data_IF_715187061830
#
_entry.id   IF_715187061830
#
_cell.length_a   1.000
_cell.length_b   1.000
_cell.length_c   1.000
_cell.angle_alpha   90.00
_cell.angle_beta   90.00
_cell.angle_gamma   90.00
#
_symmetry.space_group_name_H-M   'P 1'
#
loop_
_entity.id
_entity.type
_entity.pdbx_description
1 polymer ?
#
# COMPACT_ATOMS: atom_id res chain seq x y z
N UNK A 1 56.63 50.69 15.19
CA UNK A 1 56.86 49.09 14.32
C UNK A 1 55.72 47.96 15.05
N UNK A 2 55.11 47.52 14.18
CA UNK A 2 54.68 46.95 13.87
C UNK A 2 54.26 45.82 12.16
N UNK A 3 54.93 45.03 12.10
CA UNK A 3 55.20 43.89 10.37
C UNK A 3 54.26 42.72 10.34
N UNK A 4 53.69 42.72 9.52
CA UNK A 4 53.31 41.90 8.45
C UNK A 4 52.98 40.57 8.76
N UNK A 5 51.55 40.50 9.07
CA UNK A 5 50.73 38.73 9.23
C UNK A 5 50.74 38.89 7.55
N UNK A 6 51.42 38.16 6.86
CA UNK A 6 51.02 37.38 5.37
C UNK A 6 49.82 36.24 5.30
N UNK A 7 49.07 36.81 4.26
CA UNK A 7 47.89 36.13 4.07
C UNK A 7 47.85 35.15 3.46
N UNK A 8 48.33 33.78 3.85
CA UNK A 8 48.79 31.94 3.48
C UNK A 8 47.32 31.84 2.71
N UNK A 9 47.14 32.10 1.37
CA UNK A 9 46.01 31.92 0.85
C UNK A 9 46.03 30.17 0.87
N UNK A 10 44.98 29.16 1.20
CA UNK A 10 45.22 28.18 1.29
C UNK A 10 44.45 27.63 -0.06
N UNK A 11 45.35 26.97 -0.85
CA UNK A 11 44.84 26.44 -1.93
C UNK A 11 44.57 25.27 -1.75
N UNK A 12 43.02 25.32 -1.65
CA UNK A 12 42.43 23.85 -1.71
C UNK A 12 42.68 23.64 -2.98
N UNK A 13 43.61 22.51 -2.73
CA UNK A 13 43.59 21.91 -4.51
C UNK A 13 41.99 20.82 -4.72
N UNK A 14 41.79 21.60 -5.44
CA UNK A 14 40.79 20.81 -6.17
C UNK A 14 40.93 19.50 -6.88
N UNK A 15 40.90 18.38 -5.88
CA UNK A 15 40.75 16.82 -5.89
C UNK A 15 39.50 16.88 -6.11
N UNK A 16 39.04 17.09 -7.46
CA UNK A 16 37.50 16.39 -7.96
C UNK A 16 38.03 14.53 -8.17
N UNK A 17 37.81 14.09 -6.48
CA UNK A 17 37.38 12.55 -6.88
C UNK A 17 35.86 12.96 -7.07
N UNK A 18 35.55 12.86 -8.40
CA UNK A 18 34.18 12.35 -9.40
C UNK A 18 34.09 10.62 -8.52
N UNK A 19 33.75 11.35 -7.53
CA UNK A 19 32.89 9.61 -7.39
C UNK A 19 31.74 9.93 -7.88
N UNK A 20 31.58 9.03 -9.12
CA UNK A 20 30.70 8.43 -9.77
C UNK A 20 29.42 8.19 -8.66
N UNK A 21 28.09 9.54 -8.66
CA UNK A 21 27.23 9.21 -7.95
C UNK A 21 26.50 8.24 -8.39
N UNK A 22 26.48 6.77 -7.43
CA UNK A 22 25.29 6.17 -8.56
C UNK A 22 23.89 6.80 -8.85
N UNK A 23 23.88 7.08 -10.19
CA UNK A 23 22.58 7.99 -11.13
C UNK A 23 21.49 7.62 -9.93
N UNK A 24 21.21 8.37 -9.13
CA UNK A 24 20.47 8.68 -7.87
C UNK A 24 18.82 7.89 -8.70
N UNK A 25 18.48 6.17 -8.57
CA UNK A 25 17.20 6.25 -8.65
C UNK A 25 16.50 7.42 -8.52
N UNK A 26 15.16 7.52 -10.33
CA UNK A 26 14.10 8.62 -9.77
C UNK A 26 13.49 8.20 -8.87
N UNK A 27 13.53 8.96 -7.86
CA UNK A 27 12.17 9.15 -6.04
C UNK A 27 11.09 8.23 -6.30
N UNK A 28 11.11 8.83 -7.94
CA UNK A 28 9.06 8.26 -8.59
C UNK A 28 9.27 6.61 -8.31
N UNK A 29 10.23 6.46 -9.47
CA UNK A 29 10.54 5.05 -9.47
C UNK A 29 10.28 4.07 -8.08
N UNK A 30 11.17 4.42 -7.07
CA UNK A 30 11.16 3.81 -5.83
C UNK A 30 9.67 3.99 -5.28
N UNK A 31 8.83 5.01 -5.21
CA UNK A 31 7.44 5.44 -4.30
C UNK A 31 6.53 4.28 -5.51
N UNK A 32 6.77 3.98 -7.00
CA UNK A 32 5.67 3.35 -7.62
C UNK A 32 6.06 1.91 -6.97
N UNK A 33 7.66 1.44 -7.17
CA UNK A 33 8.05 0.45 -6.82
C UNK A 33 7.49 -0.18 -5.08
N UNK A 34 7.54 0.53 -4.33
CA UNK A 34 6.91 0.18 -3.06
C UNK A 34 5.15 0.31 -3.24
N UNK A 35 4.73 1.21 -3.55
CA UNK A 35 3.45 0.92 -3.88
C UNK A 35 2.69 -0.94 -4.58
N UNK A 36 3.99 -1.11 -5.61
CA UNK A 36 3.31 -2.20 -6.22
C UNK A 36 3.84 -3.88 -5.12
N UNK A 37 4.70 -3.62 -3.96
CA UNK A 37 4.58 -4.10 -2.76
C UNK A 37 3.68 -3.87 -1.78
N UNK A 38 2.77 -3.13 -1.67
CA UNK A 38 2.17 -2.89 -0.69
C UNK A 38 0.81 -3.67 -1.12
N UNK A 39 0.42 -3.24 -2.79
CA UNK A 39 -0.61 -3.90 -3.31
C UNK A 39 -0.89 -5.12 -3.12
N UNK A 40 0.69 -5.68 -3.76
CA UNK A 40 0.56 -7.10 -3.81
C UNK A 40 0.56 -7.51 -2.68
N UNK A 41 0.90 -7.25 -1.03
CA UNK A 41 0.51 -7.75 0.16
C UNK A 41 -1.53 -7.56 0.34
N UNK A 42 -1.83 -6.76 0.43
CA UNK A 42 -3.02 -6.60 -0.21
C UNK A 42 -3.84 -7.58 -0.45
N UNK A 43 -3.23 -7.65 -2.08
CA UNK A 43 -3.90 -8.72 -2.83
C UNK A 43 -4.13 -10.33 -2.01
N UNK A 44 -2.66 -10.74 -1.10
CA UNK A 44 -3.02 -12.05 -1.21
C UNK A 44 -3.49 -12.14 0.38
N UNK A 45 -3.79 -10.79 0.78
CA UNK A 45 -4.56 -10.88 1.81
C UNK A 45 -6.57 -11.39 1.35
N UNK A 46 -6.93 -10.35 0.29
CA UNK A 46 -7.79 -10.80 -0.43
C UNK A 46 -7.95 -12.15 -0.81
N UNK A 47 -7.37 -12.58 -1.34
CA UNK A 47 -7.19 -14.19 -1.61
C UNK A 47 -7.38 -14.86 -0.59
N UNK A 48 -6.91 -14.98 0.44
CA UNK A 48 -6.70 -15.56 1.45
C UNK A 48 -8.21 -15.50 2.26
N UNK A 49 -8.87 -14.70 1.99
CA UNK A 49 -10.42 -14.41 2.14
C UNK A 49 -11.53 -14.50 1.05
N UNK A 50 -10.94 -15.39 -0.39
CA UNK A 50 -11.62 -15.43 -1.14
C UNK A 50 -12.26 -14.49 -1.67
N UNK A 51 -11.89 -13.06 -1.95
CA UNK A 51 -11.97 -12.02 -2.60
C UNK A 51 -11.16 -12.14 -4.12
N UNK A 52 -11.31 -11.42 -4.88
CA UNK A 52 -10.93 -10.97 -6.15
C UNK A 52 -9.65 -10.88 -6.76
N UNK A 53 -8.42 -10.90 -7.45
CA UNK A 53 -7.03 -10.60 -7.11
C UNK A 53 -7.12 -9.60 -8.49
N UNK A 54 -7.94 -9.86 -9.47
CA UNK A 54 -7.50 -8.61 -10.55
C UNK A 54 -8.36 -7.62 -10.15
N UNK A 55 -7.20 -6.49 -10.53
CA UNK A 55 -8.13 -5.06 -11.13
C UNK A 55 -9.51 -4.74 -11.60
N UNK A 56 -9.96 -3.99 -11.26
CA UNK A 56 -11.44 -3.52 -11.93
C UNK A 56 -12.68 -3.29 -11.64
N UNK A 57 -13.71 -3.25 -11.84
CA UNK A 57 -15.08 -3.32 -10.96
C UNK A 57 -15.82 -4.52 -11.24
N UNK A 58 -16.27 -4.38 -10.09
CA UNK A 58 -17.58 -5.85 -9.97
C UNK A 58 -18.68 -5.72 -9.14
N UNK A 59 -19.41 -6.62 -9.27
CA UNK A 59 -20.87 -6.91 -8.80
C UNK A 59 -21.03 -7.89 -8.39
N UNK A 60 -21.77 -8.29 -7.18
CA UNK A 60 -22.47 -9.45 -6.57
C UNK A 60 -24.04 -9.03 -5.81
N UNK A 61 -24.31 -10.30 -5.98
CA UNK A 61 -26.08 -10.39 -5.59
C UNK A 61 -25.97 -9.49 -3.92
N UNK A 62 -26.81 -8.79 -3.76
CA UNK A 62 -26.85 -8.52 -2.30
C UNK A 62 -27.59 -9.50 -0.86
N UNK A 63 -27.88 -10.78 -1.63
CA UNK A 63 -28.13 -11.89 -0.47
C UNK A 63 -27.08 -13.14 -0.52
N UNK A 64 -25.83 -12.08 -0.84
CA UNK A 64 -24.37 -13.25 -0.79
C UNK A 64 -24.05 -13.65 -2.28
N UNK A 65 -22.97 -13.35 -2.52
CA UNK A 65 -22.34 -15.09 -3.50
C UNK A 65 -20.86 -14.33 -4.13
N UNK A 66 -20.63 -14.33 -5.03
CA UNK A 66 -19.38 -14.16 -5.68
C UNK A 66 -19.05 -12.69 -6.51
N UNK A 67 -18.23 -12.36 -6.13
CA UNK A 67 -17.98 -10.95 -6.96
C UNK A 67 -17.81 -11.70 -8.52
N UNK A 68 -18.50 -10.84 -9.24
CA UNK A 68 -18.18 -11.09 -10.57
C UNK A 68 -17.14 -9.52 -11.24
N UNK A 69 -16.37 -10.01 -11.97
CA UNK A 69 -15.85 -8.80 -13.15
C UNK A 69 -16.69 -8.53 -13.95
N UNK A 70 -16.75 -6.79 -13.99
CA UNK A 70 -18.03 -6.01 -15.13
C UNK A 70 -16.85 -5.58 -16.07
N UNK A 71 -15.10 -5.60 -15.57
CA UNK A 71 -14.04 -4.80 -16.56
C UNK A 71 -13.31 -4.10 -15.85
N UNK A 72 -12.24 -3.72 -16.29
CA UNK A 72 -10.66 -3.68 -15.79
C UNK A 72 -11.29 -1.54 -15.50
N UNK A 73 -11.99 -1.11 -16.86
CA UNK A 73 -12.59 0.49 -16.42
C UNK A 73 -13.68 0.38 -17.11
N UNK A 74 -15.05 1.35 -16.00
CA UNK A 74 -16.05 1.57 -16.57
C UNK A 74 -16.08 3.04 -16.78
N UNK A 75 -16.29 3.33 -17.60
CA UNK A 75 -16.97 5.10 -18.10
C UNK A 75 -18.23 5.28 -17.25
N UNK A 76 -17.86 6.64 -16.92
CA UNK A 76 -18.83 7.55 -15.92
C UNK A 76 -20.27 6.91 -16.42
N UNK A 77 -20.85 6.89 -17.79
CA UNK A 77 -22.21 6.78 -18.18
C UNK A 77 -22.38 5.11 -18.08
N UNK A 78 -21.09 4.01 -18.12
CA UNK A 78 -21.88 2.79 -17.85
C UNK A 78 -22.05 2.59 -16.43
N UNK A 79 -20.85 3.38 -15.40
CA UNK A 79 -21.33 3.30 -14.02
C UNK A 79 -22.92 3.68 -13.79
N UNK A 80 -23.30 4.73 -14.08
CA UNK A 80 -24.71 5.20 -14.05
C UNK A 80 -25.92 4.26 -14.41
N UNK A 81 -25.74 3.53 -15.73
CA UNK A 81 -26.57 2.42 -16.54
C UNK A 81 -26.57 1.25 -15.12
N UNK A 82 -25.77 1.22 -14.67
CA UNK A 82 -25.58 -0.12 -13.41
C UNK A 82 -26.34 0.01 -11.98
N UNK A 83 -26.45 1.47 -11.77
CA UNK A 83 -26.46 2.14 -11.11
C UNK A 83 -28.45 2.16 -11.23
N UNK A 84 -28.66 1.88 -12.49
CA UNK A 84 -30.21 2.62 -12.43
C UNK A 84 -30.84 1.39 -13.15
N UNK A 85 -29.86 0.10 -13.59
CA UNK A 85 -30.78 -1.05 -13.66
C UNK A 85 -31.41 -1.61 -12.73
N UNK A 86 -32.59 -1.41 -12.39
CA UNK A 86 -33.65 -1.78 -11.44
C UNK A 86 -34.03 -3.16 -11.71
N UNK A 87 -33.18 -4.00 -12.17
CA UNK A 87 -33.86 -5.45 -12.64
C UNK A 87 -34.68 -6.12 -11.43
N UNK A 88 -35.30 -6.23 -10.27
CA UNK A 88 -35.70 -6.83 -9.36
C UNK A 88 -34.17 -7.53 -8.13
N UNK A 89 -33.99 -7.80 -8.45
CA UNK A 89 -32.48 -8.05 -7.57
C UNK A 89 -31.73 -7.41 -7.45
N UNK A 90 -30.86 -7.16 -6.25
CA UNK A 90 -30.89 -6.26 -5.37
C UNK A 90 -29.18 -6.56 -6.00
N UNK A 91 -28.03 -6.26 -6.54
CA UNK A 91 -26.73 -5.75 -6.79
C UNK A 91 -26.04 -5.03 -6.31
N UNK A 92 -24.72 -5.40 -5.55
CA UNK A 92 -23.95 -4.65 -5.21
C UNK A 92 -22.51 -4.17 -5.96
N UNK A 93 -22.35 -3.05 -6.13
CA UNK A 93 -21.43 -2.55 -7.24
C UNK A 93 -20.42 -2.20 -6.67
N UNK A 94 -18.92 -2.42 -6.58
CA UNK A 94 -17.41 -2.07 -5.96
C UNK A 94 -16.36 -1.95 -7.16
N UNK A 95 -15.46 -0.82 -6.86
CA UNK A 95 -14.53 -1.01 -7.36
C UNK A 95 -13.45 -2.21 -6.72
N UNK A 96 -12.53 -2.86 -6.94
CA UNK A 96 -11.41 -3.84 -6.40
C UNK A 96 -10.76 -3.52 -5.60
N UNK A 97 -10.22 -1.90 -5.46
CA UNK A 97 -10.02 -1.15 -4.26
C UNK A 97 -10.87 -1.03 -2.95
N UNK A 98 -12.37 -1.31 -3.04
CA UNK A 98 -13.20 -0.89 -2.47
C UNK A 98 -14.05 -2.22 -1.77
N UNK A 99 -14.04 -3.81 -1.87
CA UNK A 99 -14.47 -4.88 -2.49
C UNK A 99 -14.69 -5.15 -0.62
N UNK A 100 -13.63 -4.99 -0.19
CA UNK A 100 -13.46 -5.22 1.44
C UNK A 100 -13.77 -4.29 2.28
N UNK A 101 -14.15 -3.21 1.97
CA UNK A 101 -14.73 -1.81 3.08
C UNK A 101 -15.43 -2.65 4.17
N UNK A 102 -16.65 -2.87 3.59
CA UNK A 102 -17.75 -3.26 4.48
C UNK A 102 -17.39 -4.97 4.92
N UNK A 103 -16.16 -5.51 4.87
CA UNK A 103 -15.99 -6.54 5.60
C UNK A 103 -16.37 -6.73 6.74
N UNK A 104 -16.50 -8.10 7.51
CA UNK A 104 -16.44 -8.06 9.04
C UNK A 104 -15.22 -8.52 9.52
N UNK A 105 -14.27 -9.03 8.73
CA UNK A 105 -12.56 -9.19 8.87
C UNK A 105 -12.14 -8.35 8.74
N UNK A 106 -11.40 -7.65 9.80
CA UNK A 106 -10.62 -6.52 10.14
C UNK A 106 -9.35 -6.58 8.82
N UNK A 107 -8.82 -7.53 8.82
CA UNK A 107 -7.53 -7.96 8.01
C UNK A 107 -8.17 -7.15 6.07
N UNK A 108 -9.04 -7.58 6.10
CA UNK A 108 -9.58 -7.28 4.78
C UNK A 108 -10.50 -6.16 4.47
N UNK A 109 -11.00 -5.42 5.76
CA UNK A 109 -10.90 -3.89 5.66
C UNK A 109 -9.91 -2.85 5.69
N UNK A 110 -8.86 -3.70 6.22
CA UNK A 110 -7.41 -2.85 6.28
C UNK A 110 -6.66 -3.04 4.65
N UNK A 111 -6.62 -3.72 3.95
CA UNK A 111 -6.43 -4.63 2.93
C UNK A 111 -7.14 -3.94 1.47
N UNK A 112 -8.49 -3.58 1.76
CA UNK A 112 -9.39 -2.32 0.91
C UNK A 112 -8.72 -0.98 1.25
N UNK A 113 -8.54 -0.51 2.42
CA UNK A 113 -8.26 0.89 2.76
C UNK A 113 -6.92 1.22 2.18
N UNK A 114 -5.72 0.18 2.66
CA UNK A 114 -4.50 0.12 1.94
C UNK A 114 -4.77 0.56 0.33
N UNK A 115 -5.07 -0.53 -0.41
CA UNK A 115 -5.53 -0.33 -1.87
C UNK A 115 -6.13 0.76 -2.45
N UNK A 116 -7.32 0.91 -1.40
CA UNK A 116 -7.78 2.72 -1.95
C UNK A 116 -6.60 3.75 -1.65
N UNK A 117 -6.24 3.57 -0.55
CA UNK A 117 -4.83 4.72 -0.72
C UNK A 117 -3.69 4.44 -1.85
N UNK A 118 -3.54 3.64 -2.36
CA UNK A 118 -2.42 3.37 -3.43
C UNK A 118 -2.83 3.97 -4.72
N UNK A 119 -4.09 3.68 -4.98
CA UNK A 119 -4.65 3.74 -6.14
C UNK A 119 -5.45 5.37 -6.32
N UNK A 120 -5.40 6.05 -5.21
CA UNK A 120 -5.36 7.22 -5.16
C UNK A 120 -4.56 8.35 -5.00
N UNK A 121 -3.01 7.62 -4.85
CA UNK A 121 -1.97 8.34 -4.53
C UNK A 121 -1.12 8.00 -6.12
N UNK A 122 -1.69 6.82 -6.66
CA UNK A 122 -1.05 6.57 -8.03
C UNK A 122 -1.58 7.63 -8.56
N UNK A 123 -3.39 7.81 -8.46
CA UNK A 123 -3.94 8.67 -9.70
C UNK A 123 -3.65 10.32 -9.82
N UNK A 124 -2.98 10.64 -8.16
CA UNK A 124 -2.50 11.75 -8.09
C UNK A 124 -0.85 11.78 -8.97
N UNK A 125 -0.24 10.77 -8.80
CA UNK A 125 0.71 11.26 -9.67
C UNK A 125 1.34 11.30 -10.60
N UNK A 126 0.08 10.44 -11.62
CA UNK A 126 -0.17 10.47 -12.77
C UNK A 126 -0.77 11.92 -13.42
N UNK A 127 -1.42 12.49 -12.62
CA UNK A 127 -2.45 13.45 -13.12
C UNK A 127 -1.40 14.89 -12.79
N UNK A 128 -0.20 14.77 -12.12
CA UNK A 128 0.20 16.23 -11.27
C UNK A 128 1.82 16.21 -11.63
N UNK A 129 2.42 17.18 -12.16
CA UNK A 129 4.00 17.52 -12.17
C UNK A 129 4.68 17.28 -10.88
N UNK A 130 3.71 18.31 -9.92
CA UNK A 130 4.64 18.22 -8.69
C UNK A 130 3.74 17.76 -7.60
N UNK A 131 4.72 17.11 -6.48
CA UNK A 131 4.03 16.60 -5.77
C UNK A 131 3.85 17.24 -4.45
N UNK A 132 2.37 17.15 -4.26
CA UNK A 132 1.57 18.03 -3.20
C UNK A 132 1.86 17.87 -1.63
N UNK A 133 2.38 18.67 -0.69
CA UNK A 133 2.11 18.41 0.82
C UNK A 133 1.04 17.41 1.33
N UNK A 134 -0.10 17.12 0.40
CA UNK A 134 -1.02 16.14 0.87
C UNK A 134 -0.80 14.52 0.41
N UNK A 135 -0.08 14.81 -0.31
CA UNK A 135 0.72 13.29 -1.22
C UNK A 135 1.85 12.74 -0.45
N UNK A 136 2.48 13.87 0.56
CA UNK A 136 3.33 13.87 1.22
C UNK A 136 2.51 12.79 2.52
N UNK A 137 1.81 13.38 2.90
CA UNK A 137 0.97 13.38 4.40
C UNK A 137 0.55 12.21 4.02
N UNK A 138 -0.69 11.69 2.93
CA UNK A 138 -1.02 10.49 2.21
C UNK A 138 0.37 9.08 2.63
N UNK A 139 1.35 9.42 1.69
CA UNK A 139 2.62 8.68 2.01
C UNK A 139 2.66 8.09 3.37
N UNK A 140 2.90 9.03 4.08
CA UNK A 140 3.37 8.93 5.15
C UNK A 140 1.90 7.66 6.47
N UNK A 141 1.22 8.22 6.27
CA UNK A 141 -0.35 7.42 6.58
C UNK A 141 -0.41 6.03 5.86
N UNK A 142 -0.14 6.23 4.81
CA UNK A 142 0.22 4.58 3.48
C UNK A 142 1.37 3.69 4.57
N UNK A 143 2.53 4.45 4.94
CA UNK A 143 3.51 3.63 5.25
C UNK A 143 3.19 3.25 6.83
N UNK A 144 1.98 3.60 7.69
CA UNK A 144 1.86 3.42 8.47
C UNK A 144 1.03 2.24 8.98
N UNK A 145 0.00 2.56 7.88
CA UNK A 145 -1.41 1.42 7.65
C UNK A 145 -0.80 0.17 7.23
N UNK A 146 0.06 0.26 6.33
CA UNK A 146 1.28 -0.86 6.25
C UNK A 146 1.60 -1.85 6.87
N UNK A 147 2.63 -0.79 7.62
CA UNK A 147 3.41 -1.52 9.36
C UNK A 147 2.29 -2.27 10.30
N UNK A 148 1.07 -1.47 10.07
CA UNK A 148 0.16 -2.23 10.93
C UNK A 148 -0.52 -3.57 10.74
N UNK A 149 -0.31 -3.89 9.76
CA UNK A 149 -0.59 -4.65 8.38
C UNK A 149 0.28 -5.71 8.36
N UNK A 150 1.55 -5.37 8.42
CA UNK A 150 2.55 -6.57 8.54
C UNK A 150 2.94 -6.81 9.82
N UNK A 151 2.46 -6.07 10.75
CA UNK A 151 2.58 -6.60 12.63
C UNK A 151 1.73 -7.72 12.32
N UNK A 152 0.56 -7.72 12.19
CA UNK A 152 -0.62 -8.38 12.50
C UNK A 152 -0.38 -9.71 11.42
N UNK A 153 -0.13 -9.70 10.29
CA UNK A 153 0.20 -10.70 9.72
C UNK A 153 1.36 -11.49 9.98
N UNK A 154 2.22 -10.73 10.37
CA UNK A 154 3.47 -11.46 11.17
C UNK A 154 2.78 -12.27 13.08
N UNK A 155 2.17 -11.56 13.53
CA UNK A 155 1.49 -12.22 14.60
C UNK A 155 0.95 -13.18 14.72
N UNK A 156 -0.13 -13.56 13.46
CA UNK A 156 -0.63 -15.02 12.72
C UNK A 156 0.33 -15.86 12.22
N UNK A 157 1.23 -15.63 12.07
CA UNK A 157 2.09 -16.95 11.36
C UNK A 157 2.87 -17.20 13.31
N UNK A 158 2.75 -16.36 14.60
CA UNK A 158 3.41 -16.98 15.00
C UNK A 158 2.59 -17.76 16.42
N UNK A 159 1.42 -18.25 15.87
CA UNK A 159 0.91 -18.61 16.57
C UNK A 159 0.09 -18.20 17.94
N UNK A 160 -0.49 -18.19 18.41
CA UNK A 160 -0.60 -17.84 20.38
C UNK A 160 -0.02 -18.20 20.92
N UNK A 161 0.85 -17.03 21.42
CA UNK A 161 1.84 -17.79 22.70
C UNK A 161 1.41 -18.52 23.12
N UNK A 162 1.73 -19.71 23.10
CA UNK A 162 1.25 -20.78 24.41
C UNK A 162 2.45 -20.70 25.96
N UNK A 163 2.07 -19.76 27.00
CA UNK A 163 2.66 -20.03 28.04
C UNK A 163 2.71 -21.24 28.10
N UNK A 164 3.60 -22.05 28.06
CA UNK A 164 4.03 -23.29 28.67
C UNK A 164 4.43 -22.69 30.32
N UNK A 165 3.65 -23.48 31.33
CA UNK A 165 4.02 -23.38 32.73
C UNK A 165 5.25 -24.13 32.77
N UNK A 166 6.71 -23.46 33.16
CA UNK A 166 7.62 -24.48 33.69
C UNK A 166 7.73 -25.40 34.72
N UNK A 167 7.58 -26.24 34.51
CA UNK A 167 7.89 -27.81 35.47
C UNK A 167 7.36 -28.96 35.03
N UNK A 168 7.13 -29.33 33.96
CA UNK A 168 6.62 -31.01 33.33
C UNK A 168 7.84 -31.47 32.47
N UNK A 169 9.11 -31.53 33.64
CA UNK A 169 10.40 -32.12 32.89
C UNK A 169 11.09 -32.40 33.75
N UNK A 170 10.56 -33.30 34.83
CA UNK A 170 11.52 -34.27 35.58
C UNK A 170 11.51 -35.60 35.42
N UNK A 171 12.95 -35.88 34.84
CA UNK A 171 12.37 -37.48 34.57
C UNK A 171 13.11 -37.90 35.76
N UNK A 172 12.18 -38.89 36.50
CA UNK A 172 12.10 -40.01 37.39
C UNK A 172 13.52 -40.25 37.38
N UNK A 173 14.40 -40.31 38.20
CA UNK A 173 15.39 -41.45 37.76
C UNK A 173 15.46 -42.39 40.05
#
# INVERSE_FOLDING_TARGET
>A
MFGRFGRRRIELSAEASTSERPEAADPTDDLISLLQTIEAAAAQIYERHGLPQRPGHYRRPADGGAWQLLGDALTPAEKWTLVGAADGERWRYAAYEALGAHSDIPAVRQASALLAACQGLRQRLADRVVISPQDLADSIRLGEAWRRLAEDVSYDHLGPLHFLPPGEGEPQA
#
